data_IF_836564190845
#
_entry.id   IF_836564190845
#
_cell.length_a   1.000
_cell.length_b   1.000
_cell.length_c   1.000
_cell.angle_alpha   90.00
_cell.angle_beta   90.00
_cell.angle_gamma   90.00
#
_symmetry.space_group_name_H-M   'P 1'
#
loop_
_entity.id
_entity.type
_entity.pdbx_description
1 polymer ?
#
# COMPACT_ATOMS: atom_id res chain seq x y z
N UNK A 1 -12.57 -6.60 -12.93
CA UNK A 1 -13.57 -6.13 -12.28
C UNK A 1 -12.83 -5.56 -11.06
N UNK A 2 -12.43 -4.17 -10.82
CA UNK A 2 -11.63 -4.25 -9.18
C UNK A 2 -12.69 -4.23 -8.36
N UNK A 3 -11.92 -4.78 -7.16
CA UNK A 3 -13.15 -4.89 -5.78
C UNK A 3 -13.23 -3.79 -5.28
N UNK A 4 -14.11 -3.51 -4.77
CA UNK A 4 -14.34 -2.70 -3.31
C UNK A 4 -12.85 -2.38 -3.18
N UNK A 5 -12.13 -3.25 -1.65
CA UNK A 5 -11.12 -2.92 -0.84
C UNK A 5 -9.96 -2.11 -2.55
N UNK A 6 -10.13 -2.50 -3.55
CA UNK A 6 -9.32 -2.00 -4.55
C UNK A 6 -9.43 -0.44 -4.27
N UNK A 7 -10.62 -0.36 -4.63
CA UNK A 7 -11.26 1.15 -4.68
C UNK A 7 -10.89 2.24 -3.63
N UNK A 8 -11.30 1.47 -2.62
CA UNK A 8 -11.22 2.01 -1.16
C UNK A 8 -9.51 2.54 -1.20
N UNK A 9 -8.56 1.42 -1.46
CA UNK A 9 -7.23 2.21 -1.18
C UNK A 9 -6.91 3.03 -2.32
N UNK A 10 -7.72 3.21 -3.57
CA UNK A 10 -6.96 4.12 -4.78
C UNK A 10 -7.09 5.99 -3.86
N UNK A 11 -8.98 5.76 -3.26
CA UNK A 11 -9.34 6.53 -2.76
C UNK A 11 -8.15 7.17 -1.57
N UNK A 12 -8.05 6.50 -0.64
CA UNK A 12 -7.12 6.93 0.44
C UNK A 12 -5.94 7.18 0.04
N UNK A 13 -4.50 6.65 -1.03
CA UNK A 13 -4.07 6.74 -1.66
C UNK A 13 -3.86 8.93 -2.22
N UNK A 14 -4.90 8.53 -2.55
CA UNK A 14 -5.07 10.29 -3.06
C UNK A 14 -5.34 11.01 -2.05
N UNK A 15 -6.19 10.44 -1.15
CA UNK A 15 -5.38 11.49 0.18
C UNK A 15 -4.35 11.58 1.06
N UNK A 16 -3.71 11.14 0.43
CA UNK A 16 -1.95 10.99 1.41
C UNK A 16 -1.62 9.85 2.19
N UNK A 17 -2.65 8.84 1.44
CA UNK A 17 -1.99 7.39 2.43
C UNK A 17 -0.74 7.04 1.60
N UNK A 18 -0.07 6.53 2.84
CA UNK A 18 0.96 5.37 1.74
C UNK A 18 0.95 3.75 2.58
N UNK A 19 1.59 2.95 1.79
CA UNK A 19 1.82 1.32 2.03
C UNK A 19 3.14 1.04 2.58
N UNK A 20 3.21 0.35 3.48
CA UNK A 20 4.50 0.06 3.99
C UNK A 20 4.78 -1.96 4.15
N UNK A 21 5.27 -2.10 4.20
CA UNK A 21 6.14 -3.33 3.88
C UNK A 21 6.27 -3.65 5.44
N UNK A 22 5.81 -4.04 6.19
CA UNK A 22 5.78 -4.09 8.08
C UNK A 22 6.95 -5.40 8.13
N UNK A 23 6.69 -6.19 7.37
CA UNK A 23 7.63 -7.90 7.71
C UNK A 23 8.12 -8.30 6.34
N UNK A 24 9.39 -8.59 6.35
CA UNK A 24 9.60 -9.39 5.11
C UNK A 24 9.18 -10.99 4.92
N UNK A 25 9.16 -11.66 6.25
CA UNK A 25 8.78 -13.29 6.83
C UNK A 25 7.76 -13.01 8.12
N UNK A 26 6.73 -13.73 7.18
CA UNK A 26 5.76 -13.20 6.01
C UNK A 26 5.65 -11.66 6.06
N UNK A 27 5.84 -11.88 4.62
CA UNK A 27 6.01 -10.81 3.71
C UNK A 27 4.57 -10.11 3.92
N UNK A 28 4.30 -8.68 4.42
CA UNK A 28 3.05 -8.06 5.34
C UNK A 28 2.98 -6.54 4.46
N UNK A 29 2.18 -6.00 5.06
CA UNK A 29 1.76 -4.73 4.25
C UNK A 29 0.64 -4.44 5.00
N UNK A 30 0.60 -2.61 5.32
CA UNK A 30 -0.37 -1.89 6.06
C UNK A 30 -0.39 -0.74 5.13
N UNK A 31 -1.95 -0.06 5.34
CA UNK A 31 -1.60 1.13 4.39
C UNK A 31 -1.62 1.93 5.71
N UNK A 32 -1.49 3.10 5.97
CA UNK A 32 -1.46 4.48 6.88
C UNK A 32 -1.89 5.67 6.05
N UNK A 33 -3.00 5.94 6.46
CA UNK A 33 -3.66 7.38 6.86
C UNK A 33 -3.92 8.06 7.97
N UNK A 34 -2.99 8.87 8.22
CA UNK A 34 -2.70 10.36 9.42
C UNK A 34 -2.36 9.32 10.46
N UNK A 35 -3.24 8.85 11.61
CA UNK A 35 -2.75 8.61 12.42
C UNK A 35 -3.05 6.32 12.52
N UNK A 36 -3.98 6.44 11.40
CA UNK A 36 -4.72 5.36 11.55
C UNK A 36 -4.04 4.09 10.36
N UNK A 37 -3.73 2.87 10.86
CA UNK A 37 -3.19 1.80 9.71
C UNK A 37 -4.50 0.62 9.61
N UNK A 38 -4.42 -0.01 8.50
CA UNK A 38 -4.99 -1.74 8.04
C UNK A 38 -4.18 -2.14 7.43
N UNK A 39 -4.21 -3.62 8.04
CA UNK A 39 -3.59 -4.39 7.07
C UNK A 39 -4.17 -4.51 5.59
N UNK A 40 -2.85 -4.97 4.99
CA UNK A 40 -3.87 -5.39 3.30
C UNK A 40 -2.93 -6.54 3.24
N UNK A 41 -3.83 -7.27 1.80
CA UNK A 41 -3.04 -8.24 1.23
C UNK A 41 -1.86 -8.21 0.66
N UNK A 42 -0.88 -9.16 0.04
CA UNK A 42 0.11 -8.75 -0.60
C UNK A 42 -0.38 -9.01 -2.07
N UNK A 43 -1.68 -9.67 -2.53
CA UNK A 43 -1.70 -9.99 -3.53
C UNK A 43 -2.52 -8.25 -4.04
N UNK A 44 -3.30 -7.58 -2.81
CA UNK A 44 -4.08 -5.96 -3.42
C UNK A 44 -2.58 -5.50 -4.00
N UNK A 45 -1.64 -5.50 -3.12
CA UNK A 45 -0.17 -4.47 -3.41
C UNK A 45 0.01 -4.64 -4.44
N UNK A 46 0.13 -6.18 -5.23
CA UNK A 46 0.21 -6.91 -6.03
C UNK A 46 -0.07 -6.04 -7.42
N UNK A 47 -1.54 -6.54 -7.29
CA UNK A 47 -2.14 -5.48 -8.16
C UNK A 47 -2.61 -4.11 -8.41
N UNK A 48 -2.00 -3.24 -7.16
CA UNK A 48 -1.95 -2.16 -7.38
C UNK A 48 -0.27 -1.68 -7.90
N UNK A 49 0.70 -2.52 -8.15
CA UNK A 49 1.85 -2.32 -8.89
C UNK A 49 1.67 -2.59 -10.20
N UNK A 50 0.92 -3.78 -10.35
CA UNK A 50 0.71 -3.93 -11.62
C UNK A 50 -0.26 -2.83 -12.67
N UNK A 51 -1.20 -2.56 -11.55
CA UNK A 51 -1.63 -1.17 -11.88
C UNK A 51 -1.56 0.27 -12.39
N UNK A 52 0.68 0.50 -11.73
CA UNK A 52 0.59 1.49 -12.01
C UNK A 52 0.21 2.57 -11.06
N UNK A 53 -0.58 2.07 -10.02
CA UNK A 53 -1.50 3.05 -8.87
C UNK A 53 -0.98 3.46 -8.14
N UNK A 54 0.48 2.90 -7.39
CA UNK A 54 1.31 3.17 -6.98
C UNK A 54 2.99 2.70 -7.13
N UNK A 55 3.64 3.05 -6.62
CA UNK A 55 5.02 2.98 -6.83
C UNK A 55 5.96 2.91 -5.69
N UNK A 56 7.23 2.12 -5.81
CA UNK A 56 8.63 1.89 -4.49
C UNK A 56 8.64 3.33 -4.55
N UNK A 57 8.38 4.11 -3.18
CA UNK A 57 9.40 5.53 -2.68
C UNK A 57 10.52 5.55 -2.10
N UNK A 58 10.43 4.96 -1.17
CA UNK A 58 12.26 5.05 -0.11
C UNK A 58 12.07 3.16 0.78
N UNK A 59 12.61 3.59 1.09
CA UNK A 59 13.07 2.28 2.57
C UNK A 59 13.11 3.62 3.80
N UNK A 60 12.43 3.40 4.83
CA UNK A 60 12.34 4.00 5.59
C UNK A 60 12.11 3.05 7.19
N UNK A 61 13.61 3.17 7.73
CA UNK A 61 14.07 2.17 9.06
C UNK A 61 14.37 0.86 8.13
N UNK A 62 14.83 0.39 7.29
CA UNK A 62 14.62 -0.95 6.44
C UNK A 62 13.41 -1.25 5.28
N UNK A 63 12.49 -0.80 5.93
CA UNK A 63 10.72 -1.30 5.65
C UNK A 63 10.63 -0.17 4.13
N UNK A 64 10.09 -0.88 2.91
CA UNK A 64 9.81 -0.47 2.21
C UNK A 64 8.46 0.53 2.22
N UNK A 65 8.49 1.74 1.28
CA UNK A 65 7.33 2.46 1.08
C UNK A 65 6.88 2.14 -0.17
N UNK A 66 5.49 2.84 -0.44
CA UNK A 66 4.75 2.78 -1.78
C UNK A 66 3.60 3.89 -1.73
N UNK A 67 3.92 4.52 -2.76
CA UNK A 67 2.69 5.79 -2.38
C UNK A 67 2.38 6.15 -3.95
N UNK A 68 1.23 6.57 -3.88
CA UNK A 68 0.45 7.01 -5.33
C UNK A 68 0.89 7.63 -6.35
N UNK A 69 0.93 8.16 -7.29
CA UNK A 69 1.65 8.43 -8.67
C UNK A 69 1.93 10.23 -8.12
#
# INVERSE_FOLDING_TARGET
>A
MYTSQFKAIVHLLASGAYIEQVSEVPLSYRIYHERDSAPISGGLVQQLLTSRVIKRSCRVSGRMRYVGP
#
